data_IF_537398916736
#
_entry.id   IF_537398916736
#
_cell.length_a   1.000
_cell.length_b   1.000
_cell.length_c   1.000
_cell.angle_alpha   90.00
_cell.angle_beta   90.00
_cell.angle_gamma   90.00
#
_symmetry.space_group_name_H-M   'P 1'
#
loop_
_entity.id
_entity.type
_entity.pdbx_description
1 polymer ?
#
# COMPACT_ATOMS: atom_id res chain seq x y z
N UNK A 1 32.89 38.63 -32.14
CA UNK A 1 33.21 37.93 -30.67
C UNK A 1 31.90 38.21 -29.88
N UNK A 2 30.48 37.36 -29.89
CA UNK A 2 29.27 37.69 -28.85
C UNK A 2 29.92 37.18 -27.67
N UNK A 3 29.46 38.12 -26.58
CA UNK A 3 29.86 37.70 -25.51
C UNK A 3 28.99 36.80 -24.54
N UNK A 4 30.18 35.99 -24.27
CA UNK A 4 29.73 34.74 -22.85
C UNK A 4 28.78 34.70 -22.17
N UNK A 5 27.72 35.90 -21.89
CA UNK A 5 26.55 36.23 -21.07
C UNK A 5 25.46 35.77 -21.71
N UNK A 6 25.02 35.36 -22.89
CA UNK A 6 24.20 35.57 -23.98
C UNK A 6 23.92 33.26 -24.18
N UNK A 7 25.15 32.74 -23.50
CA UNK A 7 25.10 31.44 -23.37
C UNK A 7 24.95 30.86 -22.13
N UNK A 8 24.98 31.70 -21.41
CA UNK A 8 24.60 31.38 -20.03
C UNK A 8 22.89 31.44 -19.69
N UNK A 9 22.49 33.12 -20.17
CA UNK A 9 20.75 33.27 -19.90
C UNK A 9 20.01 32.05 -20.70
N UNK A 10 20.51 31.39 -21.61
CA UNK A 10 19.48 30.33 -22.71
C UNK A 10 19.49 29.02 -21.62
N UNK A 11 20.90 29.14 -21.12
CA UNK A 11 20.88 27.54 -20.17
C UNK A 11 20.29 27.30 -18.76
N UNK A 12 19.80 28.74 -18.21
CA UNK A 12 18.96 28.71 -16.99
C UNK A 12 17.74 28.13 -17.65
N UNK A 13 17.25 29.20 -18.58
CA UNK A 13 15.73 28.55 -19.21
C UNK A 13 15.05 27.23 -19.71
N UNK A 14 16.38 26.65 -20.19
CA UNK A 14 16.09 25.47 -20.32
C UNK A 14 15.63 24.75 -19.43
N UNK A 15 16.87 24.58 -18.26
CA UNK A 15 16.60 23.68 -17.39
C UNK A 15 15.12 24.10 -16.42
N UNK A 16 15.16 25.12 -16.83
CA UNK A 16 13.74 25.24 -16.03
C UNK A 16 12.28 24.80 -16.64
N UNK A 17 12.31 25.15 -18.05
CA UNK A 17 11.53 24.58 -19.03
C UNK A 17 11.37 23.18 -18.81
N UNK A 18 12.47 22.22 -18.64
CA UNK A 18 12.44 21.20 -18.56
C UNK A 18 11.94 20.07 -17.80
N UNK A 19 12.05 21.21 -16.11
CA UNK A 19 11.24 20.82 -14.95
C UNK A 19 10.04 20.68 -15.29
N UNK A 20 9.76 21.58 -14.96
CA UNK A 20 7.78 22.43 -15.62
C UNK A 20 7.25 21.28 -16.27
N UNK A 21 7.84 20.67 -17.38
CA UNK A 21 7.58 19.85 -18.48
C UNK A 21 7.12 18.47 -17.48
N UNK A 22 8.44 17.94 -17.40
CA UNK A 22 8.11 16.96 -16.11
C UNK A 22 7.24 16.66 -14.96
N UNK A 23 6.99 18.15 -14.50
CA UNK A 23 6.04 18.11 -13.43
C UNK A 23 4.62 17.85 -13.93
N UNK A 24 4.49 18.66 -15.28
CA UNK A 24 3.26 18.35 -16.06
C UNK A 24 2.79 16.70 -16.64
N UNK A 25 4.11 16.37 -17.16
CA UNK A 25 3.87 14.73 -17.90
C UNK A 25 3.63 13.79 -16.50
N UNK A 26 4.41 14.31 -15.32
CA UNK A 26 4.00 13.18 -14.33
C UNK A 26 2.18 13.20 -13.27
N UNK A 27 2.10 14.82 -13.37
CA UNK A 27 0.56 15.22 -13.27
C UNK A 27 -0.27 14.48 -14.18
N UNK A 28 0.11 14.54 -15.27
CA UNK A 28 -0.87 14.28 -16.30
C UNK A 28 -1.07 12.56 -16.33
N UNK A 29 0.05 11.73 -16.10
CA UNK A 29 0.01 9.93 -15.94
C UNK A 29 -0.71 9.44 -14.74
N UNK A 30 -0.24 10.64 -13.45
CA UNK A 30 -0.99 10.29 -12.35
C UNK A 30 -2.88 10.51 -12.40
N UNK A 31 -2.98 11.58 -13.13
CA UNK A 31 -4.87 11.64 -13.85
C UNK A 31 -4.99 10.62 -14.50
N UNK A 32 -4.11 10.05 -15.45
CA UNK A 32 -4.61 9.31 -16.38
C UNK A 32 -4.86 7.74 -15.42
N UNK A 33 -3.42 7.55 -14.62
CA UNK A 33 -3.54 6.45 -14.03
C UNK A 33 -4.89 5.78 -12.30
N UNK A 34 -5.09 7.38 -12.24
CA UNK A 34 -6.15 7.62 -11.15
C UNK A 34 -7.27 7.84 -11.67
N UNK A 35 -7.52 8.17 -12.51
CA UNK A 35 -9.04 8.60 -13.48
C UNK A 35 -9.42 6.55 -12.84
N UNK A 36 -10.76 6.50 -12.22
CA UNK A 36 -11.40 5.90 -11.84
C UNK A 36 -11.96 4.85 -12.96
N UNK A 37 -11.43 3.51 -13.38
CA UNK A 37 -11.77 3.08 -14.19
C UNK A 37 -13.00 2.21 -13.42
N UNK A 38 -14.35 2.58 -14.20
CA UNK A 38 -15.48 2.11 -13.87
C UNK A 38 -16.13 1.69 -12.48
N UNK A 39 -15.96 1.98 -11.52
CA UNK A 39 -16.74 2.33 -10.24
C UNK A 39 -17.89 0.99 -10.29
N UNK A 40 -18.60 1.34 -11.34
CA UNK A 40 -19.93 -0.12 -11.04
C UNK A 40 -19.03 -1.19 -11.46
N UNK A 41 -17.98 -1.85 -11.85
CA UNK A 41 -17.45 -3.32 -11.76
C UNK A 41 -17.22 -3.39 -10.56
N UNK A 42 -16.57 -2.53 -9.81
CA UNK A 42 -15.99 -3.07 -7.96
C UNK A 42 -17.61 -2.88 -7.56
N UNK A 43 -18.30 -2.48 -7.84
CA UNK A 43 -19.70 -2.02 -7.35
C UNK A 43 -20.88 -3.64 -7.92
N UNK A 44 -20.27 -3.73 -8.77
CA UNK A 44 -20.98 -5.32 -9.10
C UNK A 44 -20.16 -6.00 -8.61
N UNK A 45 -19.26 -6.44 -8.67
CA UNK A 45 -18.31 -7.62 -7.71
C UNK A 45 -18.48 -7.65 -6.35
N UNK A 46 -18.52 -6.71 -5.93
CA UNK A 46 -19.09 -5.86 -4.89
C UNK A 46 -20.91 -6.71 -4.13
N UNK A 47 -21.66 -6.48 -4.83
CA UNK A 47 -23.24 -6.91 -4.76
C UNK A 47 -23.23 -8.14 -5.45
N UNK A 48 -22.33 -8.67 -6.16
CA UNK A 48 -22.25 -9.89 -6.70
C UNK A 48 -21.73 -11.00 -5.38
N UNK A 49 -20.67 -10.23 -5.01
CA UNK A 49 -20.00 -11.25 -3.95
C UNK A 49 -20.54 -10.87 -2.22
N UNK A 50 -21.56 -9.88 -2.31
CA UNK A 50 -21.97 -9.36 -1.42
C UNK A 50 -22.55 -10.53 -0.08
N UNK A 51 -23.24 -11.21 -0.57
CA UNK A 51 -23.85 -12.21 0.27
C UNK A 51 -22.62 -13.06 0.44
N UNK A 52 -21.35 -13.80 -0.54
CA UNK A 52 -20.43 -14.40 0.39
C UNK A 52 -19.71 -13.69 1.56
N UNK A 53 -19.22 -12.34 1.62
CA UNK A 53 -18.85 -11.39 2.35
C UNK A 53 -19.51 -10.87 3.67
N UNK A 54 -21.10 -11.26 3.39
CA UNK A 54 -21.86 -10.86 4.69
C UNK A 54 -22.94 -11.54 5.34
N UNK A 55 -23.06 -13.32 4.50
CA UNK A 55 -23.42 -14.43 5.29
C UNK A 55 -22.87 -14.73 5.75
N UNK A 56 -21.31 -14.86 6.15
CA UNK A 56 -20.89 -15.99 7.05
C UNK A 56 -21.56 -15.58 8.80
N UNK A 57 -22.96 -15.15 8.68
CA UNK A 57 -23.23 -15.59 10.01
C UNK A 57 -23.78 -16.95 10.14
N UNK A 58 -24.11 -17.58 8.66
CA UNK A 58 -24.19 -19.19 9.59
C UNK A 58 -23.44 -19.82 7.82
N UNK A 59 -22.55 -20.63 7.87
CA UNK A 59 -21.97 -21.64 6.97
C UNK A 59 -21.86 -21.86 5.18
N UNK A 60 -20.83 -21.76 5.23
CA UNK A 60 -20.28 -22.70 4.22
C UNK A 60 -20.01 -22.32 2.53
N UNK A 61 -18.84 -21.71 2.76
CA UNK A 61 -18.08 -22.09 1.10
C UNK A 61 -16.28 -21.63 1.29
N UNK A 62 -15.85 -22.22 2.21
CA UNK A 62 -14.53 -22.67 2.43
C UNK A 62 -14.06 -23.34 3.53
N UNK A 63 -14.31 -24.35 3.22
CA UNK A 63 -13.57 -25.88 4.13
C UNK A 63 -12.27 -25.22 5.42
N UNK A 64 -12.67 -24.98 6.30
CA UNK A 64 -11.77 -24.47 7.21
C UNK A 64 -10.38 -25.09 7.49
N UNK A 65 -9.49 -24.06 7.50
CA UNK A 65 -8.21 -24.32 8.75
C UNK A 65 -7.82 -23.29 9.58
N UNK A 66 -8.02 -21.77 8.83
CA UNK A 66 -7.03 -20.35 9.38
C UNK A 66 -7.95 -19.36 9.73
N UNK A 67 -9.05 -19.04 9.61
CA UNK A 67 -9.93 -18.27 10.57
C UNK A 67 -9.74 -16.80 10.82
N UNK A 68 -8.73 -16.24 9.61
CA UNK A 68 -8.45 -14.61 9.57
C UNK A 68 -8.63 -13.99 8.16
N UNK A 69 -9.67 -13.06 8.33
CA UNK A 69 -9.77 -12.28 6.84
C UNK A 69 -8.77 -11.26 7.13
N UNK A 70 -8.42 -10.54 6.05
CA UNK A 70 -7.69 -9.34 6.05
C UNK A 70 -8.25 -8.38 7.03
N UNK A 71 -9.50 -8.03 6.90
CA UNK A 71 -10.37 -7.55 7.27
C UNK A 71 -10.37 -7.63 9.07
N UNK A 72 -10.38 -8.86 9.37
CA UNK A 72 -10.34 -9.16 10.93
C UNK A 72 -8.61 -8.59 11.67
N UNK A 73 -8.12 -9.02 10.62
CA UNK A 73 -6.56 -8.84 11.55
C UNK A 73 -6.09 -7.49 11.15
N UNK A 74 -6.66 -6.93 10.11
CA UNK A 74 -6.45 -5.21 9.92
C UNK A 74 -7.22 -4.19 11.35
N UNK A 75 -8.14 -4.67 11.13
CA UNK A 75 -9.10 -4.17 12.55
C UNK A 75 -8.25 -4.27 14.03
N UNK A 76 -7.88 -5.80 14.06
CA UNK A 76 -6.76 -5.86 15.19
C UNK A 76 -5.58 -5.04 15.84
N UNK A 77 -4.92 -4.68 14.83
CA UNK A 77 -3.91 -3.70 14.86
C UNK A 77 -4.00 -2.13 14.36
N UNK A 78 -5.62 -2.12 14.25
CA UNK A 78 -6.13 -0.34 14.35
C UNK A 78 -5.39 0.21 13.05
N UNK A 79 -5.13 -0.39 11.74
CA UNK A 79 -4.70 0.03 10.93
C UNK A 79 -5.61 0.98 9.95
N UNK A 80 -5.07 2.39 9.40
CA UNK A 80 -6.00 3.21 8.90
C UNK A 80 -6.24 2.34 7.08
N UNK A 81 -5.65 1.11 7.02
CA UNK A 81 -6.06 0.52 6.17
C UNK A 81 -7.39 -0.43 5.76
N UNK A 82 -8.55 -0.20 6.56
CA UNK A 82 -9.84 -0.84 7.18
C UNK A 82 -10.60 0.04 7.85
N UNK A 83 -10.31 1.42 8.18
CA UNK A 83 -10.92 2.44 9.24
C UNK A 83 -11.39 3.40 8.07
N UNK A 84 -10.27 4.35 7.69
CA UNK A 84 -11.07 5.59 6.83
C UNK A 84 -10.62 5.08 5.12
N UNK A 85 -10.09 3.63 4.73
CA UNK A 85 -9.65 3.70 3.54
C UNK A 85 -10.17 1.91 3.10
N UNK A 86 -10.79 1.92 2.58
CA UNK A 86 -11.60 0.50 1.94
C UNK A 86 -10.50 -0.49 1.65
N UNK A 87 -9.20 -0.27 1.68
CA UNK A 87 -8.65 -0.72 1.13
C UNK A 87 -8.00 -2.63 1.28
N UNK A 88 -8.45 -2.81 2.21
CA UNK A 88 -8.59 -4.17 3.04
C UNK A 88 -9.46 -5.08 1.78
N UNK A 89 -10.18 -4.89 1.29
CA UNK A 89 -11.28 -5.45 0.06
C UNK A 89 -10.03 -5.79 -1.22
N UNK A 90 -9.14 -4.61 -1.33
CA UNK A 90 -8.06 -5.16 -2.59
C UNK A 90 -7.05 -6.04 -1.92
N UNK A 91 -6.17 -5.57 -0.59
CA UNK A 91 -5.60 -6.45 -0.33
C UNK A 91 -6.22 -7.71 -0.07
N UNK A 92 -7.14 -8.18 0.40
CA UNK A 92 -8.02 -9.74 0.07
C UNK A 92 -8.35 -10.27 -1.19
N UNK A 93 -8.48 -9.42 -2.14
CA UNK A 93 -9.16 -10.05 -3.56
C UNK A 93 -7.38 -10.31 -4.02
N UNK A 94 -6.22 -9.82 -3.67
CA UNK A 94 -5.17 -9.93 -4.90
C UNK A 94 -3.93 -10.94 -3.81
N UNK A 95 -4.01 -10.65 -2.46
CA UNK A 95 -3.15 -11.32 -1.89
C UNK A 95 -3.14 -12.66 -0.85
N UNK A 96 -5.06 -12.87 -1.25
CA UNK A 96 -5.10 -13.81 -0.19
C UNK A 96 -4.63 -15.34 -0.78
N UNK A 97 -4.20 -15.24 -1.99
CA UNK A 97 -3.77 -16.44 -2.96
C UNK A 97 -2.15 -16.74 -2.56
N UNK A 98 -1.60 -15.96 -1.66
CA UNK A 98 -0.40 -15.80 -1.13
C UNK A 98 0.06 -16.05 1.09
N UNK A 99 -1.29 -16.77 1.32
CA UNK A 99 -1.64 -16.64 2.61
C UNK A 99 -0.91 -18.04 3.25
N UNK A 100 -0.21 -18.67 3.74
CA UNK A 100 0.46 -19.68 3.92
C UNK A 100 1.85 -19.64 2.97
N UNK A 101 1.61 -19.25 1.79
CA UNK A 101 3.21 -19.64 0.71
C UNK A 101 4.23 -18.86 1.44
N UNK A 102 5.41 -19.41 0.92
CA UNK A 102 6.32 -18.52 0.68
C UNK A 102 6.20 -17.50 -0.40
N UNK A 103 6.43 -15.69 0.24
CA UNK A 103 6.07 -14.96 -0.35
C UNK A 103 7.26 -14.12 -0.24
N UNK A 104 7.60 -13.10 -0.42
CA UNK A 104 8.65 -11.98 -0.30
C UNK A 104 7.47 -10.61 -0.77
N UNK A 105 7.32 -9.94 0.21
CA UNK A 105 6.65 -8.74 0.41
C UNK A 105 7.66 -7.52 0.97
N UNK A 106 7.44 -6.56 0.00
CA UNK A 106 8.17 -5.22 0.05
C UNK A 106 7.07 -4.22 0.33
N UNK A 107 7.24 -3.46 1.37
CA UNK A 107 6.29 -2.37 2.14
C UNK A 107 7.11 -1.22 2.23
N UNK A 108 6.94 0.20 1.23
CA UNK A 108 7.67 1.42 2.00
C UNK A 108 6.61 2.10 2.57
N UNK A 109 7.53 2.71 3.66
CA UNK A 109 7.07 3.35 4.76
C UNK A 109 6.34 2.19 6.13
N UNK A 110 7.03 2.90 7.12
CA UNK A 110 6.77 1.86 7.80
C UNK A 110 5.38 2.26 8.96
N UNK A 111 5.15 3.91 8.09
CA UNK A 111 4.20 4.58 9.32
C UNK A 111 4.63 5.29 10.71
N UNK A 112 6.29 5.61 10.62
CA UNK A 112 6.23 6.88 11.41
C UNK A 112 5.81 8.16 11.61
N UNK A 113 5.31 8.46 13.12
CA UNK A 113 4.79 9.52 12.82
C UNK A 113 3.50 9.49 13.41
N UNK A 114 2.76 8.41 12.47
CA UNK A 114 1.72 7.84 12.99
C UNK A 114 0.72 7.85 14.21
N UNK A 115 -0.31 8.29 14.39
CA UNK A 115 -0.84 8.27 16.17
C UNK A 115 -0.77 6.87 16.85
N UNK A 116 -0.53 5.41 16.34
CA UNK A 116 -1.07 4.72 16.58
C UNK A 116 0.67 3.84 16.47
N UNK A 117 1.43 4.39 16.31
CA UNK A 117 2.92 3.67 15.99
C UNK A 117 3.43 3.54 14.98
N UNK A 118 4.82 3.37 14.77
CA UNK A 118 5.12 2.67 13.12
C UNK A 118 4.89 1.02 13.53
N UNK A 119 5.36 0.68 12.17
CA UNK A 119 4.75 -1.01 12.15
C UNK A 119 3.55 -1.54 12.33
N UNK A 120 2.53 -0.73 12.03
CA UNK A 120 1.30 -1.35 12.39
C UNK A 120 0.92 -3.08 11.20
N UNK A 121 0.85 -2.57 10.16
CA UNK A 121 0.98 -2.58 8.80
C UNK A 121 1.81 -4.18 8.85
N UNK A 122 3.19 -4.25 9.33
CA UNK A 122 4.25 -5.16 9.90
C UNK A 122 3.38 -6.11 10.25
N UNK A 123 2.79 -6.07 11.50
CA UNK A 123 2.03 -7.07 12.13
C UNK A 123 0.59 -7.55 11.06
N UNK A 124 -0.06 -7.09 10.52
CA UNK A 124 -0.72 -7.29 9.46
C UNK A 124 -0.30 -8.35 8.10
N UNK A 125 0.58 -7.86 7.88
CA UNK A 125 0.88 -8.63 6.63
C UNK A 125 1.63 -10.14 7.38
N UNK A 126 2.68 -10.11 8.39
CA UNK A 126 3.14 -10.87 9.09
C UNK A 126 2.01 -12.46 9.92
N UNK A 127 0.66 -11.43 10.27
CA UNK A 127 -0.31 -11.87 10.70
C UNK A 127 -1.17 -12.83 9.59
N UNK A 128 -1.44 -12.18 8.36
CA UNK A 128 -2.24 -12.30 7.55
C UNK A 128 -1.41 -13.59 6.14
N UNK A 129 -0.48 -13.79 5.81
CA UNK A 129 0.50 -13.92 4.74
C UNK A 129 1.28 -15.28 5.57
N UNK A 130 1.59 -15.07 6.56
CA UNK A 130 1.54 -16.37 7.54
C UNK A 130 3.23 -16.31 7.62
N UNK A 131 3.84 -17.08 8.56
CA UNK A 131 5.33 -17.37 8.85
C UNK A 131 5.78 -17.44 7.73
N UNK A 132 5.20 -18.55 6.48
CA UNK A 132 6.48 -18.42 5.01
C UNK A 132 6.88 -17.31 4.70
N UNK A 133 5.50 -15.97 5.25
CA UNK A 133 6.26 -14.88 4.48
C UNK A 133 7.64 -13.81 4.32
N UNK A 134 8.48 -13.67 3.82
CA UNK A 134 9.30 -12.78 3.95
C UNK A 134 8.68 -11.28 3.67
N UNK A 135 8.71 -10.55 5.03
CA UNK A 135 8.11 -9.46 4.94
C UNK A 135 9.02 -8.27 5.70
N UNK A 136 9.66 -7.25 4.18
CA UNK A 136 10.42 -6.76 4.18
C UNK A 136 10.19 -5.01 4.14
N UNK A 137 10.46 -4.10 4.45
CA UNK A 137 10.16 -2.21 5.59
C UNK A 137 11.46 -1.42 4.88
N UNK A 138 11.10 -0.47 4.04
CA UNK A 138 12.04 0.59 3.64
C UNK A 138 11.28 1.93 4.48
N UNK A 139 12.09 2.38 5.52
CA UNK A 139 11.51 3.70 5.78
C UNK A 139 12.27 4.58 5.49
N UNK A 140 12.41 6.05 5.79
CA UNK A 140 12.59 7.07 5.00
C UNK A 140 13.32 7.79 6.68
N UNK A 141 12.51 8.08 7.41
CA UNK A 141 13.11 8.27 8.61
C UNK A 141 14.13 7.06 9.52
N UNK A 142 15.22 7.30 9.36
CA UNK A 142 16.49 6.40 9.85
C UNK A 142 15.65 6.13 11.58
N UNK A 143 15.72 7.05 12.17
CA UNK A 143 15.91 7.19 13.58
C UNK A 143 14.56 6.39 14.23
N UNK A 144 13.31 6.43 13.61
CA UNK A 144 12.51 5.87 13.75
C UNK A 144 12.23 3.96 13.39
N UNK A 145 12.86 3.82 12.10
CA UNK A 145 13.37 3.09 11.79
C UNK A 145 14.01 1.94 12.28
N UNK A 146 15.01 2.52 12.95
CA UNK A 146 16.19 1.97 14.11
C UNK A 146 15.63 1.30 15.00
N UNK A 147 14.79 2.57 15.85
CA UNK A 147 14.26 2.16 16.93
C UNK A 147 12.84 1.07 16.91
N UNK A 148 12.40 0.96 15.58
CA UNK A 148 11.26 0.03 15.44
C UNK A 148 12.07 -1.74 15.48
N UNK A 149 13.34 -1.41 14.36
CA UNK A 149 13.92 -2.52 14.44
C UNK A 149 14.20 -3.19 15.63
N UNK A 150 15.03 -2.70 16.33
CA UNK A 150 15.43 -3.04 17.65
C UNK A 150 14.18 -4.02 18.63
N UNK A 151 12.74 -3.30 18.75
CA UNK A 151 11.56 -3.50 19.17
C UNK A 151 10.90 -5.07 18.77
N UNK A 152 10.75 -4.89 16.91
CA UNK A 152 9.89 -5.74 16.55
C UNK A 152 10.61 -5.99 14.98
N UNK A 153 11.77 -5.89 14.63
CA UNK A 153 12.23 -5.92 13.33
C UNK A 153 12.94 -7.44 13.00
N UNK A 154 12.40 -8.12 13.75
CA UNK A 154 13.05 -9.79 14.10
C UNK A 154 11.90 -10.56 14.24
N UNK A 155 10.77 -10.28 15.11
CA UNK A 155 9.46 -11.48 15.11
C UNK A 155 9.07 -11.41 13.99
#
# INVERSE_FOLDING_TARGET
MLPATFNFMLKKNSLSVCIAASVIAMLSIGLWIGYPRNLTQISQYFNANRSILLNNGNGGLLNNTDGKSFFNISKLYKTDKVTSHNYGLYYEKYLRKYVGSSVDLLEIGLGCGMPYGPGASAHVWRSYLGPLANIHFVEFDRSCGEAWYTIDGYK
#
